data_IF_967005740213
#
_entry.id   IF_967005740213
#
_cell.length_a   1.000
_cell.length_b   1.000
_cell.length_c   1.000
_cell.angle_alpha   90.00
_cell.angle_beta   90.00
_cell.angle_gamma   90.00
#
_symmetry.space_group_name_H-M   'P 1'
#
loop_
_entity.id
_entity.type
_entity.pdbx_description
1 polymer ?
#
# COMPACT_ATOMS: atom_id res chain seq x y z
N UNK A 1 62.59 -12.77 -8.52
CA UNK A 1 62.23 -12.01 -8.66
C UNK A 1 60.55 -12.42 -9.21
N UNK A 2 59.49 -12.14 -8.90
CA UNK A 2 58.87 -11.02 -7.61
C UNK A 2 57.80 -11.46 -7.33
N UNK A 3 57.54 -12.03 -5.52
CA UNK A 3 56.37 -12.33 -5.18
C UNK A 3 55.75 -11.32 -4.58
N UNK A 4 54.59 -10.64 -5.45
CA UNK A 4 53.38 -9.81 -5.81
C UNK A 4 52.95 -10.17 -3.90
N UNK A 5 53.24 -9.01 -3.13
CA UNK A 5 52.32 -8.79 -1.84
C UNK A 5 51.52 -8.15 -1.87
N UNK A 6 50.80 -9.29 -1.19
CA UNK A 6 49.25 -9.07 -0.40
C UNK A 6 48.75 -7.80 -0.66
N UNK A 7 49.36 -6.66 -0.43
CA UNK A 7 49.53 -4.86 -0.75
C UNK A 7 49.52 -4.47 -2.39
N UNK A 8 49.91 -5.33 -3.03
CA UNK A 8 49.65 -4.58 -4.20
C UNK A 8 49.02 -5.29 -4.98
N UNK A 9 47.90 -6.84 -4.31
CA UNK A 9 46.96 -7.00 -5.03
C UNK A 9 45.05 -5.83 -4.79
N UNK A 10 45.68 -5.61 -3.45
CA UNK A 10 45.03 -4.46 -2.96
C UNK A 10 44.66 -3.50 -3.82
N UNK A 11 46.25 -2.75 -3.77
CA UNK A 11 46.14 -1.35 -4.74
C UNK A 11 45.37 -1.54 -5.88
N UNK A 12 45.89 -3.19 -7.00
CA UNK A 12 45.37 -3.53 -8.25
C UNK A 12 43.37 -3.53 -8.28
N UNK A 13 42.68 -4.02 -6.99
CA UNK A 13 41.64 -3.88 -6.93
C UNK A 13 40.71 -2.63 -6.67
N UNK A 14 41.59 -1.89 -5.42
CA UNK A 14 41.23 -0.59 -5.72
C UNK A 14 41.21 0.26 -6.77
N UNK A 15 42.21 -0.17 -7.76
CA UNK A 15 42.12 1.17 -8.76
C UNK A 15 41.23 0.78 -9.61
N UNK A 16 40.89 -0.92 -9.54
CA UNK A 16 39.95 -1.50 -10.76
C UNK A 16 38.42 -0.95 -10.12
N UNK A 17 38.13 -1.01 -8.43
CA UNK A 17 37.46 -0.39 -8.47
C UNK A 17 36.60 1.11 -8.55
N UNK A 18 37.89 2.04 -8.82
CA UNK A 18 37.72 3.14 -9.00
C UNK A 18 37.38 3.21 -10.41
N UNK A 19 38.04 2.53 -11.02
CA UNK A 19 37.63 2.95 -12.59
C UNK A 19 36.41 2.31 -13.17
N UNK A 20 36.13 1.25 -12.57
CA UNK A 20 33.97 1.02 -12.71
C UNK A 20 33.79 1.37 -12.22
N UNK A 21 34.00 2.91 -10.84
CA UNK A 21 32.95 3.52 -10.37
C UNK A 21 32.56 5.31 -11.15
N UNK A 22 34.16 5.11 -12.04
CA UNK A 22 33.80 6.04 -13.27
C UNK A 22 33.27 6.06 -14.42
N UNK A 23 33.15 4.60 -14.85
CA UNK A 23 32.27 4.06 -15.97
C UNK A 23 31.41 4.53 -15.73
N UNK A 24 30.50 4.42 -14.41
CA UNK A 24 28.99 4.70 -13.89
C UNK A 24 28.59 5.79 -13.90
N UNK A 25 29.57 6.43 -13.14
CA UNK A 25 29.08 8.03 -13.48
C UNK A 25 29.02 8.81 -14.67
N UNK A 26 29.49 8.40 -15.80
CA UNK A 26 29.40 8.65 -17.06
C UNK A 26 27.93 8.87 -17.83
N UNK A 27 27.09 7.58 -17.13
CA UNK A 27 26.10 7.43 -17.86
C UNK A 27 24.52 7.50 -16.69
N UNK A 28 24.88 8.76 -15.86
CA UNK A 28 23.60 9.41 -15.17
C UNK A 28 24.17 10.73 -14.57
N UNK A 29 24.91 11.30 -15.83
CA UNK A 29 24.25 13.30 -15.27
C UNK A 29 23.31 12.84 -15.44
N UNK A 30 22.13 13.72 -14.35
CA UNK A 30 21.55 14.81 -14.27
C UNK A 30 20.27 14.77 -13.12
N UNK A 31 20.85 15.93 -12.19
CA UNK A 31 20.15 16.14 -11.13
C UNK A 31 20.56 16.42 -9.67
N UNK A 32 21.16 17.26 -9.00
CA UNK A 32 21.21 17.72 -7.99
C UNK A 32 21.35 17.10 -6.91
N UNK A 33 23.05 16.88 -6.80
CA UNK A 33 23.80 17.12 -5.67
C UNK A 33 23.73 18.26 -4.81
N UNK A 34 23.90 18.56 -3.42
CA UNK A 34 24.66 19.88 -2.96
C UNK A 34 24.43 19.39 -1.27
N UNK A 35 25.59 18.61 -1.45
CA UNK A 35 26.60 18.50 0.20
C UNK A 35 26.77 20.37 0.70
N UNK A 36 26.64 20.52 1.66
CA UNK A 36 27.94 21.38 2.48
C UNK A 36 27.79 21.29 3.82
N UNK A 37 29.39 21.28 3.76
CA UNK A 37 29.83 21.02 5.05
C UNK A 37 29.47 22.32 6.34
N UNK A 38 29.90 21.57 7.59
CA UNK A 38 29.99 22.90 8.40
C UNK A 38 31.12 23.80 8.21
N UNK A 39 31.28 25.13 8.40
CA UNK A 39 32.35 25.85 9.10
C UNK A 39 31.91 26.22 10.80
N UNK A 40 33.18 25.66 11.44
CA UNK A 40 32.53 26.44 12.59
C UNK A 40 33.40 28.28 12.67
N UNK A 41 32.72 29.14 12.93
CA UNK A 41 33.48 30.34 13.44
C UNK A 41 32.12 31.24 14.04
N UNK A 42 33.02 31.58 15.09
CA UNK A 42 31.76 33.03 15.99
C UNK A 42 31.85 34.04 15.54
N UNK A 43 30.23 34.20 15.91
CA UNK A 43 30.13 35.88 16.46
C UNK A 43 28.63 35.58 16.41
N UNK A 44 28.08 36.09 17.75
CA UNK A 44 26.82 36.51 18.38
C UNK A 44 26.88 38.17 17.91
N UNK A 45 25.39 38.80 18.05
CA UNK A 45 24.57 39.16 18.87
C UNK A 45 22.93 39.12 18.30
N UNK A 46 22.78 38.70 19.51
CA UNK A 46 21.29 39.36 19.87
C UNK A 46 20.54 39.99 18.87
N UNK A 47 19.02 39.18 18.64
CA UNK A 47 17.24 39.87 18.92
C UNK A 47 16.59 38.81 19.73
N UNK A 48 16.04 39.42 20.51
CA UNK A 48 15.13 38.50 21.65
C UNK A 48 13.50 38.96 20.05
N UNK A 49 13.00 37.68 20.88
CA UNK A 49 11.47 37.41 19.97
C UNK A 49 11.52 35.79 20.34
N UNK A 50 11.02 35.16 21.50
CA UNK A 50 10.58 33.97 21.73
C UNK A 50 9.13 34.29 22.40
N UNK A 51 8.33 33.28 22.10
CA UNK A 51 6.75 34.23 22.74
C UNK A 51 6.88 32.92 23.91
N UNK A 52 6.64 33.15 25.02
CA UNK A 52 6.81 32.16 26.24
C UNK A 52 5.87 31.02 25.77
N UNK A 53 5.93 29.67 25.70
CA UNK A 53 5.09 28.69 25.99
C UNK A 53 4.88 28.40 27.10
N UNK A 54 4.12 28.14 27.99
CA UNK A 54 3.56 28.09 29.20
C UNK A 54 4.32 26.64 29.53
N UNK A 55 4.88 26.22 30.80
CA UNK A 55 5.62 24.51 30.84
C UNK A 55 4.84 24.12 31.96
N UNK A 56 3.56 24.33 32.14
CA UNK A 56 2.55 23.55 33.21
C UNK A 56 1.36 22.59 32.22
N UNK A 57 1.78 22.12 30.93
CA UNK A 57 1.15 21.34 29.77
C UNK A 57 1.72 19.95 30.01
N UNK A 58 2.38 19.56 30.47
CA UNK A 58 3.23 18.15 30.50
C UNK A 58 2.68 17.25 31.68
N UNK A 59 1.62 16.80 31.40
CA UNK A 59 0.64 16.09 32.36
C UNK A 59 1.71 14.75 32.25
N UNK A 60 3.02 14.25 32.70
CA UNK A 60 3.71 13.17 33.05
C UNK A 60 3.26 12.60 34.62
N UNK A 61 2.37 11.91 34.53
CA UNK A 61 1.75 11.27 36.00
C UNK A 61 2.77 10.11 36.20
N UNK A 62 3.18 10.61 38.22
CA UNK A 62 4.42 10.04 38.67
C UNK A 62 3.60 8.50 39.01
N UNK A 63 4.52 7.93 38.63
CA UNK A 63 4.37 6.19 39.06
C UNK A 63 4.29 6.02 39.97
N UNK A 64 4.74 6.61 41.32
CA UNK A 64 4.41 6.36 42.44
C UNK A 64 3.15 6.52 43.17
N UNK A 65 2.27 6.91 42.66
CA UNK A 65 0.69 7.16 43.51
C UNK A 65 -0.39 5.96 42.21
N UNK A 66 -0.92 5.19 42.91
CA UNK A 66 -2.03 4.66 42.84
C UNK A 66 -1.61 2.75 42.65
N UNK A 67 -1.64 2.39 43.90
CA UNK A 67 -1.85 1.47 44.82
C UNK A 67 -2.58 1.44 45.64
N UNK A 68 -3.97 1.30 45.71
CA UNK A 68 -4.66 1.06 46.69
C UNK A 68 -6.42 1.11 45.99
N UNK A 69 -6.69 0.37 45.08
CA UNK A 69 -8.21 -0.17 44.98
C UNK A 69 -7.82 -1.92 44.21
N UNK A 70 -8.51 -2.68 45.34
CA UNK A 70 -8.78 -4.14 45.45
C UNK A 70 -10.04 -4.36 45.30
N UNK A 71 -10.11 -4.68 43.92
CA UNK A 71 -11.29 -5.51 43.35
C UNK A 71 -11.85 -5.83 41.72
N UNK A 72 -11.66 -6.66 41.38
CA UNK A 72 -12.17 -7.17 39.78
C UNK A 72 -10.93 -6.87 38.72
N UNK A 73 -9.99 -7.84 38.81
CA UNK A 73 -9.20 -7.48 37.51
C UNK A 73 -9.71 -7.65 36.54
N UNK A 74 -9.31 -5.96 35.44
CA UNK A 74 -10.53 -6.20 34.17
C UNK A 74 -9.86 -7.79 33.34
N UNK A 75 -10.58 -7.89 32.79
CA UNK A 75 -10.27 -9.65 31.83
C UNK A 75 -9.34 -9.53 31.06
N UNK A 76 -8.19 -10.30 31.02
CA UNK A 76 -7.04 -10.39 30.37
C UNK A 76 -7.41 -9.56 28.91
N UNK A 77 -6.78 -8.56 28.10
CA UNK A 77 -7.56 -8.52 26.80
C UNK A 77 -7.46 -9.84 25.57
N UNK A 78 -6.37 -10.73 25.57
CA UNK A 78 -6.35 -12.05 24.71
C UNK A 78 -7.60 -13.06 25.64
N UNK A 79 -8.31 -12.71 26.64
CA UNK A 79 -9.48 -14.19 27.21
C UNK A 79 -10.84 -13.20 26.65
N UNK A 80 -10.50 -12.05 26.48
CA UNK A 80 -11.76 -11.42 25.82
C UNK A 80 -11.64 -11.87 23.91
N UNK A 81 -10.34 -11.68 23.31
CA UNK A 81 -10.22 -11.93 22.17
C UNK A 81 -10.63 -13.49 21.78
N UNK A 82 -10.26 -14.73 22.52
CA UNK A 82 -10.36 -15.89 22.27
C UNK A 82 -12.47 -15.88 22.19
N UNK A 83 -13.23 -15.25 23.00
CA UNK A 83 -14.51 -15.77 23.20
C UNK A 83 -15.05 -14.85 22.22
N UNK A 84 -14.83 -14.66 20.71
CA UNK A 84 -15.90 -13.99 20.18
C UNK A 84 -16.00 -15.35 18.91
N UNK A 85 -17.13 -15.46 18.92
CA UNK A 85 -17.15 -16.66 17.98
C UNK A 85 -16.62 -16.23 16.04
N UNK A 86 -15.59 -17.50 15.79
CA UNK A 86 -15.16 -16.81 14.43
C UNK A 86 -16.49 -16.28 13.35
N UNK A 87 -17.68 -16.56 13.25
CA UNK A 87 -18.71 -16.23 12.59
C UNK A 87 -18.56 -14.59 12.62
N UNK A 88 -18.57 -14.13 13.95
CA UNK A 88 -18.72 -13.24 14.13
C UNK A 88 -17.94 -12.03 13.81
N UNK A 89 -16.43 -12.59 13.34
CA UNK A 89 -15.43 -11.47 12.71
C UNK A 89 -15.39 -11.03 11.58
N UNK A 90 -16.11 -11.92 11.08
CA UNK A 90 -16.16 -12.41 9.39
C UNK A 90 -17.62 -11.11 8.77
N UNK A 91 -17.99 -10.87 9.85
CA UNK A 91 -19.22 -9.94 9.61
C UNK A 91 -18.75 -8.38 10.21
N UNK A 92 -17.83 -8.19 11.15
CA UNK A 92 -17.09 -7.06 11.32
C UNK A 92 -17.01 -6.07 10.09
N UNK A 93 -16.49 -6.16 9.11
CA UNK A 93 -16.23 -5.69 8.00
C UNK A 93 -17.87 -4.65 7.44
N UNK A 94 -18.74 -5.53 7.86
CA UNK A 94 -20.27 -5.15 7.71
C UNK A 94 -20.73 -4.52 8.11
N UNK A 95 -19.99 -4.22 9.41
CA UNK A 95 -20.46 -3.21 10.40
C UNK A 95 -19.83 -1.61 10.28
N UNK A 96 -18.59 -2.33 9.97
CA UNK A 96 -17.61 -1.09 10.09
C UNK A 96 -17.58 -0.66 8.36
N UNK A 97 -17.64 -1.23 6.94
CA UNK A 97 -17.83 -0.79 5.93
C UNK A 97 -19.34 -0.01 5.92
N UNK A 98 -20.52 -0.30 6.43
CA UNK A 98 -21.74 0.57 6.74
C UNK A 98 -21.96 1.76 6.06
N UNK A 99 -20.98 2.68 6.82
CA UNK A 99 -20.77 4.08 6.74
C UNK A 99 -19.90 4.32 5.74
N UNK A 100 -19.45 3.47 4.64
CA UNK A 100 -18.22 3.59 3.47
C UNK A 100 -19.49 3.08 2.51
N UNK A 101 -20.65 2.44 2.56
CA UNK A 101 -21.70 2.52 1.78
C UNK A 101 -22.79 3.70 1.36
N UNK A 102 -22.70 4.21 2.88
CA UNK A 102 -23.63 5.28 3.34
C UNK A 102 -22.17 6.70 2.92
N UNK A 103 -22.14 7.06 1.49
CA UNK A 103 -20.78 7.76 0.69
C UNK A 103 -21.97 9.34 0.85
N UNK A 104 -22.05 10.04 1.55
CA UNK A 104 -22.82 11.27 1.65
C UNK A 104 -23.05 12.07 0.09
N UNK A 105 -24.44 11.93 0.26
CA UNK A 105 -25.62 12.32 -1.18
C UNK A 105 -25.14 14.10 -0.83
N UNK A 106 -23.79 14.27 -1.34
CA UNK A 106 -23.58 15.83 -1.37
C UNK A 106 -24.12 16.23 -3.09
N UNK A 107 -24.77 16.94 -3.30
CA UNK A 107 -25.48 17.58 -4.54
C UNK A 107 -24.46 18.41 -5.23
N UNK A 108 -24.30 17.65 -6.24
CA UNK A 108 -22.65 18.37 -7.65
C UNK A 108 -22.86 19.68 -7.03
N UNK A 109 -21.85 20.81 -6.88
CA UNK A 109 -21.53 22.43 -6.96
C UNK A 109 -22.28 22.68 -8.66
N UNK A 110 -23.03 23.79 -8.60
CA UNK A 110 -22.98 24.38 -9.73
C UNK A 110 -22.34 24.64 -10.61
N UNK A 111 -20.71 24.51 -10.18
CA UNK A 111 -19.70 24.52 -11.30
C UNK A 111 -19.41 23.06 -12.13
N UNK A 112 -20.29 21.99 -11.17
CA UNK A 112 -19.97 20.47 -11.69
C UNK A 112 -20.88 20.65 -13.14
N UNK A 113 -22.28 21.47 -12.82
CA UNK A 113 -23.09 21.77 -14.20
C UNK A 113 -22.45 22.56 -15.33
N UNK A 114 -22.56 23.24 -14.37
CA UNK A 114 -21.61 24.53 -15.50
C UNK A 114 -20.74 23.60 -16.66
N UNK A 115 -19.08 23.26 -16.45
CA UNK A 115 -18.09 22.11 -17.16
C UNK A 115 -19.40 21.28 -17.45
N UNK A 116 -19.89 20.65 -17.28
CA UNK A 116 -20.72 19.25 -17.69
C UNK A 116 -21.83 19.95 -18.96
N UNK A 117 -22.17 21.22 -19.16
CA UNK A 117 -22.74 21.67 -20.03
C UNK A 117 -21.64 22.34 -20.80
N UNK A 118 -20.40 22.97 -20.59
CA UNK A 118 -19.54 23.39 -21.55
C UNK A 118 -18.55 22.29 -22.43
N UNK A 119 -18.54 21.23 -21.73
CA UNK A 119 -18.11 19.88 -22.23
C UNK A 119 -18.70 19.50 -23.39
N UNK A 120 -19.89 19.31 -22.39
CA UNK A 120 -21.51 19.11 -24.06
C UNK A 120 -21.46 20.35 -25.15
N UNK A 121 -21.30 21.07 -25.08
CA UNK A 121 -21.23 22.37 -26.08
C UNK A 121 -20.07 21.64 -26.92
N UNK A 122 -18.94 21.92 -26.30
CA UNK A 122 -17.61 21.21 -27.33
C UNK A 122 -17.75 20.03 -27.99
N UNK A 123 -17.98 19.24 -27.17
CA UNK A 123 -18.48 17.79 -27.97
C UNK A 123 -19.84 17.90 -29.11
N UNK A 124 -20.67 18.48 -28.81
CA UNK A 124 -21.42 18.83 -30.18
C UNK A 124 -20.98 19.73 -31.36
N UNK A 125 -20.18 21.07 -30.79
CA UNK A 125 -19.16 21.86 -32.00
C UNK A 125 -18.21 20.84 -32.53
N UNK A 126 -17.73 20.01 -32.00
CA UNK A 126 -17.00 18.41 -32.84
C UNK A 126 -17.18 17.69 -33.51
N UNK A 127 -18.30 17.65 -33.73
CA UNK A 127 -19.19 16.55 -33.98
C UNK A 127 -18.43 16.79 -35.67
N UNK A 128 -18.12 15.72 -36.60
CA UNK A 128 -18.35 14.56 -36.37
C UNK A 128 -17.09 13.53 -35.74
N UNK A 129 -15.79 14.50 -35.40
CA UNK A 129 -14.48 13.82 -34.83
C UNK A 129 -15.08 13.19 -33.54
N UNK A 130 -15.66 14.11 -32.32
CA UNK A 130 -15.43 13.16 -30.97
C UNK A 130 -16.61 12.51 -30.87
N UNK A 131 -17.46 11.78 -31.92
CA UNK A 131 -17.72 10.22 -32.03
C UNK A 131 -17.07 9.43 -32.07
N UNK A 132 -16.26 9.13 -32.52
CA UNK A 132 -14.92 7.81 -32.62
C UNK A 132 -14.33 7.73 -31.40
N UNK A 133 -14.37 8.75 -30.47
CA UNK A 133 -13.66 8.77 -29.19
C UNK A 133 -14.39 8.69 -28.40
N UNK A 134 -15.14 8.53 -28.75
CA UNK A 134 -16.38 8.78 -27.11
C UNK A 134 -16.93 7.02 -26.85
N UNK A 135 -16.76 6.36 -27.92
CA UNK A 135 -17.32 4.74 -27.58
C UNK A 135 -15.80 3.93 -27.18
N UNK A 136 -16.40 3.42 -25.89
CA UNK A 136 -15.01 2.50 -25.82
C UNK A 136 -16.27 1.27 -24.88
N UNK A 137 -15.30 0.39 -25.66
CA UNK A 137 -15.87 -1.35 -25.27
C UNK A 137 -15.27 -2.20 -24.47
N UNK A 138 -15.68 -2.27 -23.15
CA UNK A 138 -15.38 -3.67 -22.37
C UNK A 138 -15.68 -4.36 -22.60
N UNK A 139 -14.87 -5.42 -22.10
CA UNK A 139 -14.38 -7.16 -22.33
C UNK A 139 -15.67 -7.13 -20.80
N UNK A 140 -16.52 -8.81 -21.75
CA UNK A 140 -17.07 -9.43 -20.37
C UNK A 140 -16.49 -9.42 -18.90
N UNK A 141 -15.17 -9.85 -18.83
CA UNK A 141 -14.38 -9.97 -17.71
C UNK A 141 -13.82 -8.71 -17.13
N UNK A 142 -13.95 -7.90 -17.61
CA UNK A 142 -13.52 -6.46 -16.84
C UNK A 142 -14.50 -5.75 -16.39
N UNK A 143 -14.88 -4.91 -15.34
CA UNK A 143 -15.03 -3.78 -15.25
C UNK A 143 -14.73 -2.29 -15.19
N UNK A 144 -15.44 -1.40 -15.68
CA UNK A 144 -14.90 0.68 -15.30
C UNK A 144 -15.56 1.20 -14.36
N UNK A 145 -14.51 1.45 -13.79
CA UNK A 145 -14.87 2.30 -12.63
C UNK A 145 -14.48 4.21 -13.42
N UNK A 146 -15.98 4.36 -13.30
CA UNK A 146 -15.77 5.95 -13.70
C UNK A 146 -15.98 6.86 -12.88
N UNK A 147 -14.92 8.02 -13.03
CA UNK A 147 -14.97 9.00 -12.10
C UNK A 147 -14.97 10.48 -13.17
N UNK A 148 -16.40 11.43 -12.64
CA UNK A 148 -16.65 12.60 -13.47
C UNK A 148 -16.04 13.40 -12.09
N UNK A 149 -15.13 14.29 -13.07
CA UNK A 149 -14.44 15.71 -11.99
C UNK A 149 -13.77 15.11 -10.67
N UNK A 150 -13.32 13.79 -10.59
CA UNK A 150 -12.68 12.61 -9.47
C UNK A 150 -14.21 12.53 -8.58
N UNK A 151 -15.15 12.86 -8.26
CA UNK A 151 -16.11 11.71 -8.39
C UNK A 151 -16.48 10.73 -8.72
N UNK A 152 -17.13 9.51 -7.53
CA UNK A 152 -17.48 8.44 -8.05
C UNK A 152 -18.71 8.32 -9.07
N UNK A 153 -19.39 8.14 -10.45
CA UNK A 153 -20.34 8.13 -10.49
C UNK A 153 -21.46 7.38 -10.02
N UNK A 154 -22.90 7.90 -10.16
CA UNK A 154 -24.24 7.34 -8.90
C UNK A 154 -24.45 5.87 -9.25
N UNK A 155 -24.20 5.10 -9.98
CA UNK A 155 -23.87 3.98 -10.82
C UNK A 155 -23.38 2.90 -10.39
N UNK A 156 -22.05 3.31 -9.76
CA UNK A 156 -21.22 2.34 -9.26
C UNK A 156 -19.98 1.89 -10.34
N UNK A 157 -19.66 0.71 -10.78
CA UNK A 157 -19.32 0.49 -11.72
C UNK A 157 -20.04 0.17 -12.63
N UNK A 158 -19.64 0.05 -14.36
CA UNK A 158 -20.27 -0.36 -15.36
C UNK A 158 -19.83 -2.03 -15.62
N UNK A 159 -20.62 -2.36 -16.07
CA UNK A 159 -21.19 -3.87 -16.57
C UNK A 159 -20.05 -3.79 -18.23
N UNK A 160 -20.06 -4.73 -18.55
CA UNK A 160 -19.52 -5.22 -19.61
C UNK A 160 -20.63 -4.83 -20.37
N UNK A 161 -19.74 -4.38 -22.48
CA UNK A 161 -20.46 -3.84 -23.27
C UNK A 161 -19.99 -2.57 -23.48
N UNK A 162 -20.66 -1.91 -24.48
CA UNK A 162 -20.58 -0.50 -24.91
C UNK A 162 -20.67 0.71 -24.30
N UNK A 163 -20.32 1.62 -23.70
CA UNK A 163 -20.84 2.77 -22.80
C UNK A 163 -19.99 4.44 -23.62
N UNK A 164 -20.90 5.03 -22.81
CA UNK A 164 -20.07 6.36 -23.58
C UNK A 164 -19.57 6.99 -22.52
N UNK A 165 -18.31 7.87 -23.11
CA UNK A 165 -17.43 8.28 -21.94
C UNK A 165 -16.97 9.92 -22.26
N UNK A 166 -17.44 10.58 -21.72
CA UNK A 166 -16.83 11.90 -22.36
C UNK A 166 -15.60 12.34 -22.32
N UNK A 167 -14.69 12.67 -23.17
CA UNK A 167 -13.02 12.81 -23.09
C UNK A 167 -12.74 13.78 -22.36
N UNK A 168 -13.40 14.45 -21.83
CA UNK A 168 -12.85 16.20 -20.73
C UNK A 168 -12.65 16.06 -19.48
N UNK A 169 -14.01 15.05 -19.39
CA UNK A 169 -14.34 15.36 -17.60
C UNK A 169 -14.23 13.99 -17.06
N UNK A 170 -14.92 12.68 -17.65
CA UNK A 170 -14.84 11.49 -17.33
C UNK A 170 -13.53 10.50 -17.67
N UNK A 171 -12.69 10.06 -16.24
CA UNK A 171 -11.80 9.31 -16.61
C UNK A 171 -12.43 7.55 -15.71
N UNK A 172 -12.19 7.28 -16.59
CA UNK A 172 -12.26 5.36 -16.86
C UNK A 172 -11.18 5.16 -16.20
N UNK A 173 -10.83 4.23 -15.47
CA UNK A 173 -9.91 2.87 -14.60
C UNK A 173 -10.89 1.65 -14.79
N UNK A 174 -9.99 0.88 -15.97
CA UNK A 174 -10.56 -0.49 -16.01
C UNK A 174 -9.78 -1.10 -15.36
N UNK A 175 -10.59 -2.59 -14.73
CA UNK A 175 -10.29 -3.55 -13.91
C UNK A 175 -10.31 -5.21 -14.14
N UNK A 176 -9.48 -5.79 -14.33
CA UNK A 176 -9.62 -7.16 -14.14
C UNK A 176 -10.24 -7.66 -13.06
N UNK A 177 -11.32 -8.68 -13.27
CA UNK A 177 -11.73 -9.36 -12.45
C UNK A 177 -11.11 -10.82 -12.24
N UNK A 178 -10.59 -11.55 -13.31
CA UNK A 178 -9.88 -12.70 -13.05
C UNK A 178 -9.19 -12.79 -12.09
N UNK A 179 -8.64 -13.80 -11.60
CA UNK A 179 -7.63 -14.66 -11.06
C UNK A 179 -6.27 -13.91 -11.65
N UNK A 180 -5.28 -13.43 -10.58
CA UNK A 180 -4.39 -12.63 -11.25
C UNK A 180 -3.81 -13.53 -10.08
N UNK A 181 -2.03 -14.06 -10.52
CA UNK A 181 -1.22 -14.51 -9.28
C UNK A 181 0.28 -13.39 -9.91
N UNK A 182 0.84 -12.83 -8.89
CA UNK A 182 2.32 -12.77 -8.40
C UNK A 182 2.98 -13.35 -7.78
N UNK A 183 4.37 -12.79 -8.05
CA UNK A 183 5.32 -13.93 -7.48
C UNK A 183 5.25 -12.92 -5.91
N UNK A 184 5.89 -13.27 -4.92
CA UNK A 184 6.45 -12.71 -3.90
C UNK A 184 8.17 -12.83 -4.17
N UNK A 185 8.94 -11.98 -3.75
CA UNK A 185 10.18 -12.00 -4.10
C UNK A 185 10.90 -13.11 -2.93
N UNK A 186 12.08 -13.67 -3.37
CA UNK A 186 12.63 -14.88 -2.28
C UNK A 186 12.79 -13.79 -1.07
N UNK A 187 12.60 -14.56 0.50
CA UNK A 187 12.88 -13.47 1.55
C UNK A 187 13.77 -14.80 2.29
N UNK A 188 15.01 -14.19 2.60
CA UNK A 188 15.51 -14.66 3.72
C UNK A 188 15.08 -14.60 4.93
N UNK A 189 14.96 -15.20 5.58
CA UNK A 189 14.16 -15.35 7.39
C UNK A 189 15.41 -16.47 8.17
N UNK A 190 14.83 -15.97 9.61
CA UNK A 190 15.44 -16.96 10.34
C UNK A 190 14.23 -17.57 10.99
N UNK A 191 14.22 -18.94 11.18
CA UNK A 191 12.95 -19.87 11.57
C UNK A 191 13.45 -20.20 12.91
N UNK A 192 12.37 -20.75 13.76
CA UNK A 192 11.97 -20.72 15.47
C UNK A 192 13.73 -21.53 15.76
N UNK A 193 14.06 -22.30 14.86
CA UNK A 193 15.02 -23.76 15.34
C UNK A 193 16.62 -22.57 15.19
N UNK A 194 16.17 -21.49 14.56
CA UNK A 194 17.77 -20.74 14.16
C UNK A 194 18.47 -20.87 13.08
N UNK A 195 17.43 -21.89 12.07
CA UNK A 195 18.28 -22.11 11.00
C UNK A 195 17.85 -20.71 10.06
N UNK A 196 18.38 -20.38 8.96
CA UNK A 196 18.26 -19.24 8.16
C UNK A 196 17.61 -19.94 6.91
N UNK A 197 16.48 -20.07 6.23
CA UNK A 197 15.70 -20.90 5.16
C UNK A 197 15.33 -19.45 4.38
N UNK A 198 16.14 -19.63 2.68
CA UNK A 198 14.98 -18.64 1.84
C UNK A 198 13.73 -18.89 1.27
N UNK A 199 13.07 -18.52 1.48
CA UNK A 199 11.23 -19.28 0.85
C UNK A 199 10.93 -18.48 -0.59
N UNK A 200 10.10 -18.68 -1.12
CA UNK A 200 9.37 -17.86 -2.09
C UNK A 200 8.08 -18.60 -2.28
N UNK A 201 6.82 -17.56 -2.40
CA UNK A 201 5.63 -17.85 -3.07
C UNK A 201 4.83 -17.07 -3.75
N UNK A 202 4.24 -18.20 -4.58
CA UNK A 202 2.88 -18.06 -5.33
C UNK A 202 1.43 -17.16 -5.05
N UNK A 203 1.19 -16.39 -5.42
CA UNK A 203 -0.31 -15.69 -4.71
C UNK A 203 -1.85 -15.50 -5.89
N UNK A 204 -2.36 -16.35 -5.18
CA UNK A 204 -3.48 -16.19 -6.68
C UNK A 204 -4.62 -15.36 -5.94
N UNK A 205 -4.87 -14.03 -6.33
CA UNK A 205 -5.75 -13.30 -6.08
C UNK A 205 -6.65 -12.87 -6.77
N UNK A 206 -7.64 -12.07 -6.89
CA UNK A 206 -8.95 -11.85 -7.89
C UNK A 206 -9.29 -10.24 -6.76
N UNK A 207 -9.66 -9.42 -7.73
CA UNK A 207 -10.87 -8.84 -7.54
C UNK A 207 -12.35 -8.69 -7.25
N UNK A 208 -12.69 -8.32 -5.82
CA UNK A 208 -14.16 -8.72 -5.39
C UNK A 208 -14.88 -7.54 -5.91
N UNK A 209 -14.52 -6.17 -5.21
CA UNK A 209 -15.20 -5.37 -5.58
C UNK A 209 -14.24 -4.13 -6.71
N UNK A 210 -14.63 -4.12 -7.94
CA UNK A 210 -13.70 -2.68 -8.57
C UNK A 210 -13.12 -1.39 -8.27
N UNK A 211 -14.69 -1.08 -7.50
CA UNK A 211 -14.45 0.31 -6.90
C UNK A 211 -14.11 0.69 -5.57
N UNK A 212 -14.04 -0.29 -4.85
CA UNK A 212 -13.20 -0.16 -3.47
C UNK A 212 -11.47 -0.63 -4.15
N UNK A 213 -11.62 -1.46 -4.81
CA UNK A 213 -9.79 -1.41 -5.33
C UNK A 213 -9.26 -0.12 -5.45
N UNK A 214 -10.16 0.32 -6.37
CA UNK A 214 -9.26 1.81 -6.88
C UNK A 214 -9.45 2.99 -6.31
N UNK A 215 -10.30 2.79 -5.07
CA UNK A 215 -10.91 4.38 -4.27
C UNK A 215 -9.89 4.29 -3.16
N UNK A 216 -9.50 2.87 -2.50
CA UNK A 216 -9.55 2.30 -1.16
C UNK A 216 -7.55 2.54 -1.19
N UNK A 217 -7.15 2.29 -2.31
CA UNK A 217 -5.80 1.64 -2.29
C UNK A 217 -5.02 2.62 -3.93
N UNK A 218 -3.90 2.83 -3.57
CA UNK A 218 -3.36 3.02 -5.07
C UNK A 218 -3.13 2.14 -5.92
N UNK A 219 -2.17 1.16 -5.38
CA UNK A 219 -2.30 -0.15 -6.23
C UNK A 219 -2.44 -1.23 -5.47
N UNK A 220 -3.52 -2.26 -5.87
CA UNK A 220 -3.84 -3.58 -5.07
C UNK A 220 -3.29 -4.41 -4.96
N UNK A 221 -2.34 -4.77 -6.46
CA UNK A 221 -1.37 -5.58 -6.32
C UNK A 221 -0.20 -5.39 -5.47
N UNK A 222 0.67 -4.10 -5.25
CA UNK A 222 1.74 -3.78 -4.55
C UNK A 222 1.39 -3.73 -3.08
N UNK A 223 0.40 -3.39 -2.81
CA UNK A 223 0.03 -3.56 -1.24
C UNK A 223 -0.26 -4.78 -0.45
N UNK A 224 -0.68 -5.65 -1.37
CA UNK A 224 -1.24 -7.30 -1.01
C UNK A 224 0.32 -7.70 -1.33
N UNK A 225 1.44 -7.69 -2.04
CA UNK A 225 2.62 -8.54 -2.48
C UNK A 225 3.46 -8.12 -0.81
N UNK A 226 3.49 -6.64 -0.73
CA UNK A 226 3.81 -6.19 0.42
C UNK A 226 3.54 -6.74 2.07
N UNK A 227 1.90 -7.19 1.97
CA UNK A 227 0.93 -7.59 3.41
C UNK A 227 1.98 -9.11 2.79
N UNK A 228 1.45 -9.78 1.82
CA UNK A 228 2.03 -11.00 1.37
C UNK A 228 3.67 -11.30 2.10
N UNK A 229 4.34 -10.38 1.66
CA UNK A 229 5.93 -10.72 2.04
C UNK A 229 5.96 -10.73 3.70
N UNK A 230 5.44 -9.47 4.48
CA UNK A 230 5.20 -9.73 6.27
C UNK A 230 4.71 -10.85 6.24
N UNK A 231 3.22 -11.00 6.08
CA UNK A 231 3.05 -12.20 6.68
C UNK A 231 3.51 -13.58 6.71
N UNK A 232 4.13 -14.02 5.07
CA UNK A 232 5.08 -14.58 5.07
C UNK A 232 6.28 -15.13 6.28
N UNK A 233 7.13 -13.89 6.35
CA UNK A 233 7.75 -13.51 7.32
C UNK A 233 7.13 -13.61 8.95
N UNK A 234 6.31 -13.20 9.57
CA UNK A 234 5.69 -13.74 10.54
C UNK A 234 5.31 -15.06 10.71
N UNK A 235 4.66 -15.47 9.59
CA UNK A 235 4.19 -16.97 9.94
C UNK A 235 5.36 -17.68 10.06
N UNK A 236 6.03 -17.94 9.15
CA UNK A 236 7.71 -18.66 9.04
C UNK A 236 8.07 -18.35 10.04
N UNK A 237 8.25 -17.52 10.31
CA UNK A 237 9.55 -16.88 11.64
C UNK A 237 9.02 -17.82 12.96
N UNK A 238 7.73 -18.02 13.10
CA UNK A 238 7.33 -18.69 14.11
C UNK A 238 7.22 -20.50 14.22
N UNK A 239 7.76 -20.68 13.20
CA UNK A 239 7.44 -22.27 12.51
C UNK A 239 9.25 -22.77 12.42
N UNK A 240 9.24 -24.20 12.95
CA UNK A 240 10.27 -24.66 13.16
C UNK A 240 10.49 -25.74 11.06
N UNK A 241 12.12 -25.31 11.16
CA UNK A 241 12.19 -25.93 9.48
C UNK A 241 11.37 -27.31 9.07
N UNK A 242 11.13 -28.33 10.54
CA UNK A 242 10.68 -29.48 10.48
C UNK A 242 9.31 -29.44 9.80
N UNK A 243 8.37 -28.51 10.43
CA UNK A 243 7.09 -28.14 10.44
C UNK A 243 7.10 -27.10 9.15
N UNK A 244 7.83 -26.33 8.51
CA UNK A 244 7.89 -25.75 7.27
C UNK A 244 7.60 -26.95 5.98
N UNK A 245 8.27 -27.87 6.19
CA UNK A 245 8.42 -29.30 5.00
C UNK A 245 7.77 -29.88 5.22
N UNK A 246 7.05 -30.81 6.58
CA UNK A 246 5.88 -31.36 6.75
C UNK A 246 4.50 -31.34 6.32
N UNK A 247 4.26 -30.08 7.25
CA UNK A 247 2.93 -28.57 7.30
C UNK A 247 2.88 -27.89 6.57
N UNK A 248 3.43 -27.97 5.04
CA UNK A 248 3.14 -26.66 3.94
C UNK A 248 2.01 -26.37 3.67
N UNK A 249 0.87 -27.52 3.73
CA UNK A 249 -0.83 -26.97 3.58
C UNK A 249 -1.32 -25.88 4.60
N UNK A 250 -0.93 -26.90 6.04
CA UNK A 250 -1.49 -26.00 7.07
C UNK A 250 -0.83 -24.50 7.23
N UNK A 251 0.58 -24.22 6.76
CA UNK A 251 0.99 -22.92 6.65
C UNK A 251 0.54 -21.83 5.79
N UNK A 252 0.30 -22.87 4.47
CA UNK A 252 -0.11 -21.82 3.47
C UNK A 252 -2.32 -21.76 3.84
N UNK A 253 -2.67 -22.58 4.12
CA UNK A 253 -3.85 -22.00 4.56
C UNK A 253 -3.82 -20.79 6.07
N UNK A 254 -3.11 -20.89 7.06
CA UNK A 254 -3.00 -19.98 7.86
C UNK A 254 -2.49 -18.41 7.28
N UNK A 255 -1.93 -18.94 6.26
CA UNK A 255 -1.00 -17.31 5.54
C UNK A 255 -2.33 -16.94 4.50
N UNK A 256 -3.33 -17.68 4.00
CA UNK A 256 -4.30 -17.32 3.36
C UNK A 256 -5.75 -16.61 4.03
N UNK A 257 -5.74 -17.54 5.27
CA UNK A 257 -6.80 -16.51 5.85
C UNK A 257 -6.04 -14.95 6.42
N UNK A 258 -5.15 -14.86 6.69
CA UNK A 258 -4.54 -13.63 7.60
C UNK A 258 -4.35 -12.76 6.36
N UNK A 259 -4.23 -13.44 5.29
CA UNK A 259 -3.93 -12.69 3.88
C UNK A 259 -5.28 -12.40 3.29
N UNK A 260 -6.35 -12.87 3.74
CA UNK A 260 -7.70 -12.68 2.98
C UNK A 260 -8.36 -11.25 4.02
N UNK A 261 -8.49 -11.87 5.06
CA UNK A 261 -8.96 -10.79 6.74
C UNK A 261 -8.17 -9.25 6.26
N UNK A 262 -6.84 -9.65 5.61
CA UNK A 262 -6.14 -7.69 5.43
C UNK A 262 -6.48 -7.43 4.23
N UNK A 263 -6.72 -8.17 3.05
CA UNK A 263 -6.95 -7.53 1.97
C UNK A 263 -8.24 -7.46 1.20
N UNK A 264 -9.41 -7.81 2.63
CA UNK A 264 -10.74 -7.42 2.33
C UNK A 264 -11.16 -5.73 2.55
N UNK A 265 -10.77 -5.00 2.85
CA UNK A 265 -10.73 -3.88 2.70
C UNK A 265 -10.22 -3.19 1.73
N UNK A 266 -9.63 -3.62 0.94
CA UNK A 266 -9.02 -3.13 -0.58
C UNK A 266 -10.41 -3.90 -1.83
N UNK A 267 -10.88 -4.74 -1.66
CA UNK A 267 -11.50 -5.07 -2.52
C UNK A 267 -11.08 -6.34 -2.89
N UNK A 268 -9.97 -6.94 -2.47
CA UNK A 268 -9.08 -8.10 -3.12
C UNK A 268 -9.59 -9.51 -2.02
N UNK A 269 -9.69 -10.65 -2.87
CA UNK A 269 -10.23 -11.90 -2.49
C UNK A 269 -8.99 -12.55 -2.57
N UNK A 270 -8.19 -13.51 -2.17
CA UNK A 270 -7.13 -14.08 -1.96
C UNK A 270 -8.00 -15.54 -2.05
N UNK A 271 -7.02 -16.23 -2.26
CA UNK A 271 -7.25 -18.00 -2.53
C UNK A 271 -6.21 -18.98 -2.37
#
# INVERSE_FOLDING_TARGET
>A
MHQLSAADRRQRLMRRIHTLQSEDQSTHGSSLDLDFSLPLDDDEPSIDTTPRINRNLLFVPDIHALELDRGERPPHKRDVIEKIPMRARSQSWLIRTRHLLHEERQTSPLISHMMLIFSILLFLMSLPWSLFFCFKVIKEYQRAVIFRLGRLIRGGTKGPGLFFVLPCIDTCKIVDLRVLSFDVPPQEILSRDSVTVSVEAVIYFRVSNPVISVTNVNDAQFSTRLLAQTTLRNVLGTKTLSEMLSERDAIASITEKVLDEGTDPWGVKVR
#
